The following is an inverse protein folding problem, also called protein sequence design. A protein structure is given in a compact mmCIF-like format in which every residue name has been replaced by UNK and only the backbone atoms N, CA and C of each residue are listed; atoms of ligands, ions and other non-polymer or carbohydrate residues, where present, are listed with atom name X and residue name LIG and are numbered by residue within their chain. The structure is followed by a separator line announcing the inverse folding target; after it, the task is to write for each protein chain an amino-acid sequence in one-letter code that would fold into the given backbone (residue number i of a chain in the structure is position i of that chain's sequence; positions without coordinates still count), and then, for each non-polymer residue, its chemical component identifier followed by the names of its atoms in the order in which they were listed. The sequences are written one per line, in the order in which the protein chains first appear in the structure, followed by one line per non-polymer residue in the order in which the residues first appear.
data_IF_368894667977
#
_entry.id   IF_368894667977
#
_cell.length_a   1.000
_cell.length_b   1.000
_cell.length_c   1.000
_cell.angle_alpha   90.00
_cell.angle_beta   90.00
_cell.angle_gamma   90.00
#
_symmetry.space_group_name_H-M   'P 1'
#
loop_
_entity.id
_entity.type
_entity.pdbx_description
1 polymer ?
#
# COMPACT_ATOMS: atom_id res chain seq x y z
N UNK A 1 2.38 2.10 10.07
CA UNK A 1 1.31 2.65 10.35
C UNK A 1 1.47 3.02 11.96
N UNK A 2 0.72 4.24 12.29
CA UNK A 2 1.07 4.62 13.53
C UNK A 2 -0.43 4.33 14.28
N UNK A 3 -1.36 4.98 13.91
CA UNK A 3 -2.75 4.87 14.65
C UNK A 3 -3.69 3.94 14.39
N UNK A 4 -3.69 3.33 13.58
CA UNK A 4 -4.26 1.94 13.45
C UNK A 4 -5.66 2.06 12.35
N UNK A 5 -5.84 3.39 12.54
CA UNK A 5 -7.03 3.89 11.83
C UNK A 5 -6.50 4.69 10.81
N UNK A 6 -7.73 5.35 9.60
CA UNK A 6 -7.52 6.29 8.78
C UNK A 6 -7.38 7.81 8.98
N UNK A 7 -6.91 8.48 8.68
CA UNK A 7 -6.80 9.67 9.24
C UNK A 7 -8.08 10.85 8.98
N UNK A 8 -8.77 10.55 8.61
CA UNK A 8 -10.07 10.98 8.11
C UNK A 8 -11.17 9.86 8.16
N UNK A 9 -12.25 9.59 8.93
CA UNK A 9 -13.36 8.29 8.97
C UNK A 9 -14.45 9.52 9.65
N UNK A 10 -15.37 8.82 9.32
CA UNK A 10 -16.44 9.33 10.26
C UNK A 10 -17.54 7.71 10.48
N UNK A 11 -17.71 6.96 11.76
CA UNK A 11 -18.35 6.11 12.30
C UNK A 11 -19.27 5.49 11.42
N UNK A 12 -20.36 6.67 10.43
CA UNK A 12 -21.50 5.79 9.90
C UNK A 12 -21.12 5.83 8.37
N UNK A 13 -19.96 5.93 8.23
CA UNK A 13 -19.00 5.68 6.70
C UNK A 13 -19.80 7.00 5.47
N UNK A 14 -20.31 7.77 6.07
CA UNK A 14 -20.79 8.50 5.28
C UNK A 14 -19.88 9.36 4.68
N UNK A 15 -19.59 9.55 3.32
CA UNK A 15 -18.68 10.11 2.04
C UNK A 15 -18.52 11.55 2.50
N UNK A 16 -19.99 12.27 2.44
CA UNK A 16 -19.64 13.64 2.52
C UNK A 16 -18.85 14.36 3.61
N UNK A 17 -19.30 13.75 5.01
CA UNK A 17 -18.28 13.83 6.14
C UNK A 17 -17.11 13.37 6.18
N UNK A 18 -16.86 12.77 5.54
CA UNK A 18 -15.24 12.32 5.40
C UNK A 18 -14.58 13.17 4.25
N UNK A 19 -15.15 13.59 3.01
CA UNK A 19 -14.71 14.80 1.89
C UNK A 19 -15.15 16.06 2.60
N UNK A 20 -15.36 16.18 3.35
CA UNK A 20 -15.21 17.20 4.20
C UNK A 20 -14.35 17.60 5.39
N UNK A 21 -14.10 16.37 6.36
CA UNK A 21 -12.78 16.13 6.97
C UNK A 21 -11.59 16.38 6.25
N UNK A 22 -11.49 15.43 4.74
CA UNK A 22 -10.29 16.37 4.01
C UNK A 22 -10.30 17.31 3.58
N UNK A 23 -10.91 17.94 3.39
CA UNK A 23 -11.03 19.42 2.29
C UNK A 23 -11.10 20.50 3.87
N UNK A 24 -11.10 20.11 5.00
CA UNK A 24 -10.96 20.79 5.89
C UNK A 24 -9.23 20.84 6.53
N UNK A 25 -8.84 19.32 6.35
CA UNK A 25 -7.78 18.99 6.76
C UNK A 25 -7.27 18.77 8.11
N UNK A 26 -8.22 18.44 9.00
CA UNK A 26 -8.50 18.55 10.41
C UNK A 26 -8.77 16.70 10.81
N UNK A 27 -7.02 16.19 10.48
CA UNK A 27 -6.99 14.27 11.00
C UNK A 27 -6.48 14.69 12.57
N UNK A 28 -7.31 13.67 13.41
CA UNK A 28 -7.17 13.76 14.68
C UNK A 28 -5.31 13.06 15.01
N UNK A 29 -4.47 13.50 15.66
CA UNK A 29 -3.39 13.31 16.31
C UNK A 29 -3.38 13.12 17.95
N UNK A 30 -3.58 11.43 18.11
CA UNK A 30 -3.66 11.40 19.51
C UNK A 30 -2.26 11.53 20.23
N UNK A 31 -1.96 12.02 21.51
CA UNK A 31 -1.33 12.53 22.17
C UNK A 31 -0.17 11.44 22.76
N UNK A 32 -0.03 10.09 22.28
CA UNK A 32 0.42 8.92 22.03
C UNK A 32 1.58 9.53 20.83
N UNK A 33 1.39 9.77 20.14
CA UNK A 33 2.47 10.32 18.75
C UNK A 33 3.25 10.63 19.15
N UNK A 34 4.20 10.19 18.51
CA UNK A 34 5.77 11.63 18.66
C UNK A 34 5.63 12.83 18.16
N UNK A 35 5.98 14.00 18.39
CA UNK A 35 6.44 15.17 17.63
C UNK A 35 6.57 15.20 16.00
N UNK A 36 8.06 14.58 15.91
CA UNK A 36 8.27 14.25 14.80
C UNK A 36 7.28 13.40 13.56
N UNK A 37 6.63 12.45 13.93
CA UNK A 37 5.29 11.63 13.55
C UNK A 37 4.51 12.05 13.42
N UNK A 38 3.77 13.51 13.99
CA UNK A 38 2.99 14.26 13.88
C UNK A 38 2.88 15.45 12.96
N UNK A 39 4.73 15.79 12.70
CA UNK A 39 5.00 16.68 12.13
C UNK A 39 5.33 16.43 10.27
N UNK A 40 5.54 15.06 10.05
CA UNK A 40 5.59 14.04 9.02
C UNK A 40 4.25 14.26 8.40
N UNK A 41 3.31 13.88 8.87
CA UNK A 41 2.06 13.35 8.62
C UNK A 41 1.01 15.20 8.59
N UNK A 42 1.82 16.07 8.90
CA UNK A 42 0.98 17.48 9.06
C UNK A 42 1.88 17.56 7.40
N UNK A 43 2.91 17.81 7.09
CA UNK A 43 3.36 18.01 6.12
C UNK A 43 3.14 17.11 4.94
N UNK A 44 2.89 15.79 4.85
CA UNK A 44 2.50 15.09 4.05
C UNK A 44 0.86 15.18 3.63
N UNK A 45 0.10 15.78 4.12
CA UNK A 45 -1.72 16.24 4.57
C UNK A 45 -1.72 17.51 4.30
N UNK A 46 -0.43 17.63 3.18
CA UNK A 46 -1.04 19.29 2.75
C UNK A 46 -1.97 19.43 1.67
N UNK A 47 -2.73 20.36 2.20
CA UNK A 47 -3.96 20.42 1.28
C UNK A 47 -3.58 21.34 -0.28
N UNK A 48 -2.71 21.90 -0.32
CA UNK A 48 -1.87 22.32 -1.47
C UNK A 48 -0.95 21.42 -1.90
N UNK A 49 -1.27 20.88 -2.87
CA UNK A 49 -0.04 19.86 -2.96
C UNK A 49 1.44 20.50 -3.81
N UNK A 50 1.48 21.63 -3.97
CA UNK A 50 2.97 22.36 -4.01
C UNK A 50 3.48 22.40 -2.32
N UNK A 51 2.84 22.29 -1.73
CA UNK A 51 3.53 22.71 -0.32
C UNK A 51 3.95 21.43 0.28
N UNK A 52 3.22 19.88 -0.22
CA UNK A 52 3.32 19.24 0.28
C UNK A 52 4.67 18.46 0.23
N UNK A 53 5.43 17.94 1.45
CA UNK A 53 6.67 17.48 1.67
C UNK A 53 7.28 16.55 0.89
N UNK A 54 8.51 16.37 -0.22
CA UNK A 54 8.62 15.94 -1.11
C UNK A 54 8.43 16.60 -3.04
N UNK A 55 7.91 17.59 -2.90
CA UNK A 55 7.49 18.35 -4.21
C UNK A 55 9.04 19.16 -4.81
N UNK A 56 9.46 19.80 -3.45
CA UNK A 56 10.66 20.61 -4.40
C UNK A 56 11.92 19.72 -4.20
N UNK A 57 12.26 18.90 -3.16
CA UNK A 57 13.29 17.96 -2.86
C UNK A 57 13.20 16.78 -3.14
N UNK A 58 11.95 16.45 -3.84
CA UNK A 58 12.06 14.55 -4.75
C UNK A 58 11.95 14.23 -2.78
N UNK A 59 12.15 12.59 -3.03
CA UNK A 59 12.19 11.57 -2.24
C UNK A 59 13.43 12.05 -0.94
N UNK A 60 14.37 12.99 -1.11
CA UNK A 60 15.21 13.15 -0.55
C UNK A 60 14.61 14.28 1.09
N UNK A 61 13.87 14.92 0.61
CA UNK A 61 12.90 15.58 2.02
C UNK A 61 12.59 14.82 2.74
N UNK A 62 11.70 13.40 2.24
CA UNK A 62 11.13 12.44 3.26
C UNK A 62 12.04 11.86 4.03
N UNK A 63 12.95 11.15 3.36
CA UNK A 63 14.39 10.72 3.88
C UNK A 63 15.14 10.99 4.85
N UNK A 64 15.36 12.51 4.71
CA UNK A 64 15.94 13.83 5.92
C UNK A 64 14.66 13.83 6.90
N UNK A 65 13.92 13.92 6.99
CA UNK A 65 13.14 14.29 7.78
C UNK A 65 13.07 13.44 9.03
N UNK A 66 13.14 14.50 10.26
CA UNK A 66 13.48 13.57 11.56
C UNK A 66 12.94 12.07 11.90
N UNK A 67 11.94 12.21 11.45
CA UNK A 67 10.80 10.61 11.65
C UNK A 67 11.89 9.80 11.30
N UNK A 68 12.72 9.35 10.41
CA UNK A 68 13.67 8.86 9.25
C UNK A 68 14.76 8.94 9.87
N UNK A 69 15.54 9.57 10.79
CA UNK A 69 16.88 9.72 11.45
C UNK A 69 17.88 8.80 11.98
N UNK A 70 16.60 7.61 12.26
CA UNK A 70 17.43 6.46 12.61
C UNK A 70 17.58 5.48 11.83
N UNK A 71 16.95 5.73 10.36
CA UNK A 71 17.35 4.48 9.38
C UNK A 71 18.85 5.28 8.25
N UNK A 72 19.14 4.06 8.15
CA UNK A 72 20.32 4.12 6.73
C UNK A 72 19.74 3.91 5.95
N UNK A 73 19.13 4.42 4.71
CA UNK A 73 18.68 4.06 3.60
C UNK A 73 19.46 3.15 2.48
N UNK A 74 20.72 3.34 2.68
CA UNK A 74 21.41 2.85 1.62
C UNK A 74 21.81 1.50 2.23
N UNK A 75 21.51 0.78 3.36
CA UNK A 75 21.61 -0.24 3.71
C UNK A 75 20.81 -0.77 4.22
N UNK A 76 19.35 0.10 3.85
CA UNK A 76 18.10 -0.65 4.67
C UNK A 76 17.59 -2.01 3.37
N UNK A 77 18.14 -2.50 2.41
CA UNK A 77 18.13 -3.65 1.64
C UNK A 77 18.46 -4.84 2.27
N UNK A 78 19.66 -4.53 3.19
CA UNK A 78 20.25 -5.59 4.18
C UNK A 78 19.45 -5.95 5.36
N UNK A 79 18.74 -4.61 5.83
CA UNK A 79 17.96 -4.94 7.04
C UNK A 79 17.06 -5.43 7.73
N UNK A 80 17.11 -6.71 8.14
CA UNK A 80 16.31 -7.87 9.00
C UNK A 80 15.19 -7.23 9.02
N UNK A 81 13.93 -7.09 8.74
CA UNK A 81 12.32 -7.05 8.74
C UNK A 81 11.99 -7.09 10.26
N UNK A 82 11.58 -6.18 11.11
CA UNK A 82 11.04 -6.25 12.59
C UNK A 82 9.59 -7.16 13.01
N UNK A 83 9.33 -7.58 11.74
CA UNK A 83 8.09 -8.28 11.47
C UNK A 83 8.55 -9.64 11.83
N UNK A 84 9.82 -10.07 11.36
CA UNK A 84 10.02 -12.04 10.92
C UNK A 84 9.34 -12.86 12.03
N UNK A 85 9.20 -12.32 12.69
CA UNK A 85 8.78 -13.57 14.17
C UNK A 85 7.10 -13.75 14.04
N UNK A 86 5.75 -12.92 13.04
CA UNK A 86 4.29 -12.99 12.95
C UNK A 86 4.55 -14.11 11.32
N UNK A 87 5.07 -13.88 10.90
CA UNK A 87 5.20 -14.70 9.33
C UNK A 87 5.65 -16.58 10.06
N UNK A 88 6.70 -16.46 10.61
CA UNK A 88 6.47 -17.89 10.93
C UNK A 88 5.55 -18.40 12.02
N UNK A 89 5.22 -17.80 12.91
CA UNK A 89 4.25 -17.81 14.06
C UNK A 89 2.80 -18.30 13.25
N UNK A 90 2.59 -17.72 12.06
CA UNK A 90 0.89 -17.89 11.44
C UNK A 90 1.61 -19.18 10.61
N UNK A 91 1.35 -20.08 11.52
CA UNK A 91 0.99 -21.14 10.54
C UNK A 91 -0.38 -20.98 10.02
N UNK A 92 -0.09 -20.54 8.71
CA UNK A 92 -1.21 -20.50 7.69
C UNK A 92 -2.75 -21.46 7.83
N UNK A 93 -3.47 -21.63 9.06
CA UNK A 93 -4.45 -22.71 9.34
C UNK A 93 -5.83 -21.50 9.38
N UNK A 94 -5.65 -20.65 9.76
CA UNK A 94 -6.14 -19.30 9.52
C UNK A 94 -6.79 -18.60 8.26
N UNK A 95 -6.20 -18.89 7.13
CA UNK A 95 -6.55 -18.53 5.53
C UNK A 95 -7.28 -19.69 4.44
N UNK A 96 -7.99 -19.78 5.89
CA UNK A 96 -9.65 -21.07 5.35
C UNK A 96 -10.47 -20.57 4.70
N UNK A 97 -10.26 -18.93 3.70
CA UNK A 97 -11.54 -18.78 3.13
C UNK A 97 -11.35 -18.86 1.52
N UNK A 98 -9.81 -18.63 1.15
CA UNK A 98 -9.31 -18.78 -0.18
C UNK A 98 -8.88 -20.67 -0.61
N UNK A 99 -7.92 -20.91 0.85
CA UNK A 99 -7.29 -22.27 0.66
C UNK A 99 -8.72 -23.77 0.38
N UNK A 100 -9.34 -23.10 0.93
CA UNK A 100 -10.66 -24.63 0.83
C UNK A 100 -11.77 -24.35 0.07
N UNK A 101 -11.79 -23.19 -1.16
CA UNK A 101 -12.93 -23.22 -2.43
C UNK A 101 -11.82 -23.69 -3.24
N UNK A 102 -12.49 -24.89 -3.90
CA UNK A 102 -12.37 -25.29 -5.36
C UNK A 102 -11.98 -23.99 -6.37
N UNK A 103 -10.58 -24.39 -7.42
CA UNK A 103 -10.57 -23.18 -8.12
C UNK A 103 -12.24 -23.50 -8.42
N UNK A 104 -12.90 -21.99 -8.94
CA UNK A 104 -14.07 -21.41 -9.54
C UNK A 104 -13.79 -22.50 -11.01
N UNK A 105 -14.81 -23.16 -11.19
CA UNK A 105 -15.09 -23.80 -12.80
C UNK A 105 -14.58 -22.39 -13.67
N UNK A 106 -13.97 -22.79 -15.03
CA UNK A 106 -14.88 -20.94 -15.95
C UNK A 106 -15.80 -21.93 -16.27
N UNK A 107 -16.95 -21.08 -15.88
CA UNK A 107 -18.20 -20.70 -16.20
C UNK A 107 -18.06 -19.98 -16.98
N UNK A 108 -17.77 -20.13 -18.19
CA UNK A 108 -17.94 -19.75 -19.33
C UNK A 108 -18.31 -18.02 -19.23
N UNK A 109 -17.29 -17.17 -19.15
CA UNK A 109 -18.16 -15.91 -19.04
C UNK A 109 -18.00 -15.90 -20.63
N UNK A 110 -19.46 -15.36 -21.31
CA UNK A 110 -19.88 -15.41 -22.50
C UNK A 110 -18.26 -14.54 -23.05
N UNK A 111 -17.18 -14.74 -23.82
CA UNK A 111 -16.25 -14.87 -25.01
C UNK A 111 -16.94 -12.89 -25.32
N UNK A 112 -16.28 -12.05 -25.44
CA UNK A 112 -16.57 -10.80 -25.56
C UNK A 112 -16.45 -10.67 -26.75
N UNK A 113 -17.31 -10.63 -27.83
CA UNK A 113 -17.13 -11.02 -29.45
C UNK A 113 -16.76 -9.88 -30.07
N UNK A 114 -16.52 -8.63 -29.48
CA UNK A 114 -15.60 -7.68 -29.64
C UNK A 114 -13.86 -7.56 -29.09
N UNK A 115 -13.72 -8.91 -28.59
CA UNK A 115 -12.18 -8.91 -28.15
C UNK A 115 -11.47 -9.84 -30.13
N UNK A 116 -10.81 -8.83 -30.22
CA UNK A 116 -10.09 -9.44 -31.42
C UNK A 116 -9.14 -10.02 -31.09
N UNK A 117 -10.01 -11.33 -31.91
CA UNK A 117 -9.05 -12.82 -32.01
C UNK A 117 -8.62 -13.51 -30.46
N UNK A 118 -9.22 -13.43 -29.37
CA UNK A 118 -9.67 -13.71 -27.86
C UNK A 118 -7.97 -13.53 -27.65
N UNK A 119 -7.00 -12.19 -28.16
CA UNK A 119 -5.83 -12.13 -28.01
C UNK A 119 -5.27 -11.30 -27.23
N UNK A 120 -4.83 -10.90 -26.08
CA UNK A 120 -4.55 -9.85 -25.37
C UNK A 120 -2.60 -10.05 -25.50
N UNK A 121 -2.38 -8.38 -26.42
CA UNK A 121 -0.99 -8.68 -26.24
C UNK A 121 -0.22 -7.68 -24.95
N UNK A 122 1.24 -8.16 -24.59
CA UNK A 122 1.74 -7.51 -23.79
C UNK A 122 1.75 -7.61 -22.54
N UNK A 123 1.12 -9.31 -22.56
CA UNK A 123 0.67 -9.51 -20.59
C UNK A 123 1.90 -10.53 -20.95
N UNK A 124 2.88 -11.11 -21.65
CA UNK A 124 3.96 -11.62 -21.56
C UNK A 124 5.19 -11.28 -21.17
N UNK A 125 5.74 -11.69 -19.96
CA UNK A 125 6.60 -11.16 -18.96
C UNK A 125 7.83 -12.51 -19.11
N UNK A 126 9.09 -12.29 -19.30
CA UNK A 126 9.85 -13.47 -18.59
C UNK A 126 10.96 -12.68 -17.96
N UNK A 127 11.07 -13.19 -17.04
CA UNK A 127 12.07 -12.37 -15.84
C UNK A 127 13.56 -13.50 -16.71
N UNK A 128 14.57 -12.38 -16.40
CA UNK A 128 15.89 -12.73 -16.74
C UNK A 128 16.11 -13.91 -16.50
N UNK A 129 16.29 -15.12 -16.51
CA UNK A 129 16.84 -16.38 -16.15
C UNK A 129 15.59 -17.46 -15.91
N UNK A 130 14.30 -17.03 -16.35
CA UNK A 130 13.11 -17.96 -16.38
C UNK A 130 13.43 -18.63 -18.07
N UNK A 131 13.33 -19.74 -18.17
CA UNK A 131 13.14 -20.83 -19.57
C UNK A 131 11.51 -21.14 -19.24
N UNK A 132 10.91 -20.95 -20.58
CA UNK A 132 9.78 -21.33 -20.63
C UNK A 132 9.46 -22.94 -20.32
N UNK A 133 9.26 -22.85 -19.63
CA UNK A 133 8.86 -25.14 -19.40
C UNK A 133 7.17 -25.11 -20.05
N UNK A 134 7.62 -25.01 -21.55
CA UNK A 134 6.41 -25.43 -21.83
C UNK A 134 5.87 -26.94 -22.14
N UNK A 135 5.75 -27.69 -20.92
CA UNK A 135 4.84 -29.33 -21.43
C UNK A 135 3.42 -28.75 -21.23
N UNK A 136 2.88 -28.62 -22.29
CA UNK A 136 1.60 -28.95 -22.46
C UNK A 136 1.37 -30.25 -22.58
#
# INVERSE_FOLDING_TARGET
MINGNPPFHDPQRRVEMITKQILLNDPNYPKTMSPAACDLIQKLLKNDPKERIGVKGGYDEIKNHPFFNSISWDVIHLQVSPLKTFAEKSNLKNSTRVVNQPPQTLEDTPCNPQMPNGKIDGITYLGEGETFNSKI
#
